data_IF_675837746908
#
_entry.id   IF_675837746908
#
_cell.length_a   1.000
_cell.length_b   1.000
_cell.length_c   1.000
_cell.angle_alpha   90.00
_cell.angle_beta   90.00
_cell.angle_gamma   90.00
#
_symmetry.space_group_name_H-M   'P 1'
#
loop_
_entity.id
_entity.type
_entity.pdbx_description
1 polymer ?
#
# COMPACT_ATOMS: atom_id res chain seq x y z
N UNK A 1 -6.97 -9.68 -8.08
CA UNK A 1 -6.35 -9.43 -6.65
C UNK A 1 -5.23 -10.49 -6.59
N UNK A 2 -4.29 -9.87 -5.72
CA UNK A 2 -3.05 -10.19 -5.26
C UNK A 2 -3.23 -10.51 -3.60
N UNK A 3 -2.47 -11.48 -3.16
CA UNK A 3 -2.26 -11.26 -1.94
C UNK A 3 -1.40 -11.37 -1.14
N UNK A 4 -0.57 -11.44 0.01
CA UNK A 4 0.46 -11.86 0.90
C UNK A 4 -0.33 -12.60 2.18
N UNK A 5 -0.30 -13.87 2.06
CA UNK A 5 -0.33 -14.17 3.34
C UNK A 5 1.38 -14.27 4.22
N UNK A 6 0.94 -13.58 5.54
CA UNK A 6 1.91 -13.69 6.58
C UNK A 6 1.64 -14.20 8.01
N UNK A 7 2.65 -15.38 7.75
CA UNK A 7 2.42 -16.58 8.96
C UNK A 7 2.65 -15.78 10.64
N UNK A 8 1.90 -15.82 11.06
CA UNK A 8 2.68 -15.41 12.78
C UNK A 8 3.89 -16.16 13.59
N UNK A 9 3.83 -17.61 12.90
CA UNK A 9 4.76 -18.43 13.27
C UNK A 9 6.13 -18.20 12.31
N UNK A 10 5.76 -17.32 11.39
CA UNK A 10 7.16 -16.85 10.75
C UNK A 10 7.91 -15.53 10.79
N UNK A 11 6.86 -15.14 11.50
CA UNK A 11 7.66 -13.32 11.98
C UNK A 11 9.08 -13.63 13.43
N UNK A 12 9.54 -12.50 12.68
CA UNK A 12 10.54 -12.23 14.03
C UNK A 12 9.82 -11.70 14.86
N UNK A 13 9.46 -12.18 16.07
CA UNK A 13 8.89 -11.35 17.08
C UNK A 13 9.74 -11.05 18.36
N UNK A 14 9.32 -9.45 18.26
CA UNK A 14 10.45 -9.03 19.36
C UNK A 14 9.27 -8.14 20.50
N UNK A 15 9.14 -8.24 21.88
CA UNK A 15 8.52 -7.69 22.42
C UNK A 15 6.98 -8.09 21.31
N UNK A 16 6.35 -6.41 21.73
CA UNK A 16 5.03 -6.45 21.40
C UNK A 16 4.64 -5.80 19.69
N UNK A 17 6.08 -6.49 18.71
CA UNK A 17 6.11 -6.24 17.25
C UNK A 17 6.26 -7.89 16.45
N UNK A 18 5.55 -7.61 15.66
CA UNK A 18 6.17 -8.83 14.67
C UNK A 18 6.27 -8.07 12.95
N UNK A 19 7.64 -8.74 12.99
CA UNK A 19 8.37 -8.37 11.61
C UNK A 19 8.27 -9.65 10.34
N UNK A 20 8.04 -9.00 9.42
CA UNK A 20 8.28 -10.07 8.46
C UNK A 20 9.39 -9.52 7.17
N UNK A 21 9.76 -9.94 6.85
CA UNK A 21 10.84 -9.71 5.67
C UNK A 21 10.79 -11.13 4.32
N UNK A 22 10.26 -9.96 3.05
CA UNK A 22 10.16 -11.22 2.24
C UNK A 22 10.50 -9.76 0.36
N UNK A 23 10.48 -11.22 -0.99
CA UNK A 23 10.71 -10.23 -1.63
C UNK A 23 9.51 -9.95 -2.23
N UNK A 24 9.47 -8.60 -3.03
CA UNK A 24 8.21 -7.88 -3.58
C UNK A 24 8.06 -9.21 -4.50
N UNK A 25 6.56 -9.65 -5.00
CA UNK A 25 5.97 -10.66 -6.03
C UNK A 25 5.41 -9.97 -6.90
N UNK A 26 4.87 -9.01 -6.97
CA UNK A 26 3.29 -8.09 -7.72
C UNK A 26 3.86 -6.72 -7.70
N UNK A 27 3.97 -6.23 -8.96
CA UNK A 27 3.71 -4.98 -9.60
C UNK A 27 2.74 -4.29 -9.08
N UNK A 28 3.10 -3.15 -8.23
CA UNK A 28 1.83 -2.13 -7.76
C UNK A 28 1.95 -0.95 -8.30
N UNK A 29 2.86 -0.73 -8.58
CA UNK A 29 3.16 0.48 -9.04
C UNK A 29 4.07 0.58 -10.18
N UNK A 30 3.45 1.50 -11.74
CA UNK A 30 4.24 1.50 -12.93
C UNK A 30 6.19 2.20 -12.29
N UNK A 31 5.91 2.70 -11.06
CA UNK A 31 7.02 3.29 -11.40
C UNK A 31 8.12 2.91 -10.50
N UNK A 32 7.81 1.43 -10.03
CA UNK A 32 8.69 0.81 -8.98
C UNK A 32 9.01 -0.49 -9.23
N UNK A 33 10.06 -0.78 -9.87
CA UNK A 33 10.52 -2.21 -10.43
C UNK A 33 10.03 -3.60 -9.42
N UNK A 34 10.63 -4.31 -9.61
CA UNK A 34 10.32 -5.52 -9.16
C UNK A 34 11.16 -5.96 -8.02
N UNK A 35 12.89 -5.46 -7.86
CA UNK A 35 13.71 -6.21 -7.53
C UNK A 35 13.55 -5.33 -6.30
N UNK A 36 12.99 -5.22 -5.02
CA UNK A 36 12.89 -4.35 -3.59
C UNK A 36 12.32 -6.25 -3.10
N UNK A 37 12.91 -5.36 -1.29
CA UNK A 37 12.27 -6.47 -0.18
C UNK A 37 11.34 -5.85 0.38
N UNK A 38 10.35 -6.06 0.59
CA UNK A 38 9.50 -5.59 2.00
C UNK A 38 9.78 -6.12 3.40
N UNK A 39 9.93 -4.91 3.98
CA UNK A 39 10.27 -5.19 5.75
C UNK A 39 8.94 -4.43 6.70
N UNK A 40 7.89 -5.41 6.57
CA UNK A 40 6.61 -5.22 7.51
C UNK A 40 7.23 -5.16 9.00
N UNK A 41 6.05 -4.34 9.77
CA UNK A 41 6.46 -4.48 11.56
C UNK A 41 4.97 -4.02 11.71
N UNK A 42 4.30 -5.01 12.39
CA UNK A 42 3.23 -4.86 12.72
C UNK A 42 3.16 -5.12 14.79
N UNK A 43 2.44 -3.50 15.31
CA UNK A 43 2.39 -4.04 16.69
C UNK A 43 1.20 -4.82 16.90
N UNK A 44 1.14 -5.54 18.68
CA UNK A 44 0.11 -6.22 18.70
C UNK A 44 -0.87 -5.60 18.75
N UNK A 45 -2.36 -5.78 18.32
CA UNK A 45 -3.46 -4.98 18.10
C UNK A 45 -3.74 -4.97 19.90
N UNK A 46 -3.86 -3.48 20.23
CA UNK A 46 -4.36 -3.43 21.81
C UNK A 46 -5.23 -2.25 21.22
N UNK A 47 -4.95 -1.28 21.89
CA UNK A 47 -5.86 0.19 21.60
C UNK A 47 -5.87 0.79 20.06
N UNK A 48 -4.48 0.41 20.16
CA UNK A 48 -4.11 1.22 18.50
C UNK A 48 -3.65 -0.03 17.95
N UNK A 49 -3.51 -0.06 16.65
CA UNK A 49 -2.34 -1.10 15.80
C UNK A 49 -1.79 -0.40 14.85
N UNK A 50 -0.30 -0.22 15.28
CA UNK A 50 0.74 0.52 14.07
C UNK A 50 1.24 -0.69 12.97
N UNK A 51 1.22 -0.27 11.89
CA UNK A 51 1.51 -1.08 10.92
C UNK A 51 2.64 -0.29 10.19
N UNK A 52 4.02 -0.36 9.87
CA UNK A 52 4.76 0.03 9.05
C UNK A 52 5.80 -0.83 8.18
N UNK A 53 6.05 -0.01 7.13
CA UNK A 53 6.39 -1.07 6.08
C UNK A 53 7.34 -0.13 5.30
N UNK A 54 8.92 -0.76 5.18
CA UNK A 54 9.84 -0.26 4.45
C UNK A 54 9.71 -1.05 3.15
N UNK A 55 10.35 0.02 2.49
CA UNK A 55 10.22 -0.75 0.79
C UNK A 55 12.12 -0.61 -0.02
N UNK A 56 12.91 -1.70 0.74
CA UNK A 56 14.36 -1.61 0.36
C UNK A 56 14.85 -2.29 -0.80
N UNK A 57 15.75 -1.52 -1.64
CA UNK A 57 16.22 -1.90 -2.69
C UNK A 57 16.54 -3.58 -2.50
N UNK A 58 16.68 -4.27 -3.47
CA UNK A 58 17.29 -5.58 -3.68
C UNK A 58 18.53 -5.06 -3.56
N UNK A 59 19.48 -6.19 -2.81
CA UNK A 59 21.06 -5.71 -3.14
C UNK A 59 21.57 -6.98 -3.58
N UNK A 60 22.47 -6.19 -4.71
CA UNK A 60 23.08 -6.89 -5.24
C UNK A 60 24.15 -8.22 -4.54
N UNK A 61 23.75 -9.18 -4.41
CA UNK A 61 24.73 -10.74 -3.65
C UNK A 61 25.54 -10.29 -3.04
N UNK A 62 25.80 -8.72 -2.48
CA UNK A 62 26.97 -8.91 -1.08
C UNK A 62 25.74 -8.68 0.21
N UNK A 63 26.11 -9.54 1.39
CA UNK A 63 25.68 -9.22 2.24
C UNK A 63 25.44 -8.13 2.95
N UNK A 64 24.94 -6.89 2.95
CA UNK A 64 25.11 -5.88 3.55
C UNK A 64 24.06 -5.86 4.67
N UNK A 65 24.27 -5.03 5.95
CA UNK A 65 23.92 -5.04 7.26
C UNK A 65 22.32 -4.03 6.99
N UNK A 66 21.64 -4.49 7.65
CA UNK A 66 19.44 -4.18 6.73
C UNK A 66 20.07 -2.37 7.50
N UNK A 67 20.93 -1.91 8.01
CA UNK A 67 21.01 -0.39 8.21
C UNK A 67 22.07 0.47 6.84
N UNK A 68 22.29 -0.41 6.20
CA UNK A 68 22.86 0.52 4.64
C UNK A 68 22.03 0.14 3.54
N UNK A 69 20.68 -0.34 3.74
CA UNK A 69 20.28 -0.74 2.77
C UNK A 69 19.18 0.37 2.05
N UNK A 70 19.60 0.77 0.59
CA UNK A 70 18.75 2.29 0.69
C UNK A 70 17.17 1.91 0.66
N UNK A 71 16.43 2.95 1.61
CA UNK A 71 14.90 2.65 1.75
C UNK A 71 14.53 4.02 0.38
N UNK A 72 13.70 3.07 -0.06
CA UNK A 72 13.15 3.89 -1.07
C UNK A 72 11.85 4.44 -0.60
N UNK A 73 10.81 3.91 -0.08
CA UNK A 73 9.98 4.02 0.33
C UNK A 73 9.46 3.59 1.67
N UNK A 74 8.88 4.59 2.33
CA UNK A 74 8.03 4.00 4.06
C UNK A 74 6.58 4.12 3.70
N UNK A 75 6.12 3.44 4.79
CA UNK A 75 4.37 3.84 5.16
C UNK A 75 4.02 3.73 6.33
N UNK A 76 3.13 4.02 7.32
CA UNK A 76 2.91 3.91 8.53
C UNK A 76 1.27 4.14 8.29
N UNK A 77 0.70 2.96 9.01
CA UNK A 77 -0.53 3.17 8.95
C UNK A 77 -0.98 3.17 10.85
N UNK A 78 -1.83 3.99 11.15
CA UNK A 78 -1.88 3.87 12.40
C UNK A 78 -3.38 3.87 12.83
N UNK A 79 -4.28 3.00 13.50
CA UNK A 79 -5.67 2.29 13.80
C UNK A 79 -5.70 2.47 15.02
N UNK A 80 -6.53 3.03 15.65
CA UNK A 80 -7.36 3.20 16.90
C UNK A 80 -8.79 2.23 16.91
N UNK A 81 -8.89 1.58 17.73
CA UNK A 81 -9.95 0.67 18.14
C UNK A 81 -11.08 1.19 18.44
N UNK A 82 -12.03 1.15 18.19
CA UNK A 82 -13.47 1.40 18.28
C UNK A 82 -13.92 0.66 18.67
N UNK A 83 -15.43 0.84 19.51
CA UNK A 83 -15.95 -0.15 19.88
C UNK A 83 -17.06 0.10 18.58
N UNK A 84 -17.53 -1.55 18.33
CA UNK A 84 -18.51 -1.62 17.95
C UNK A 84 -19.97 -1.38 18.10
N UNK A 85 -20.72 -0.22 18.19
CA UNK A 85 -22.04 -0.01 18.79
C UNK A 85 -22.55 0.56 17.22
N UNK A 86 -24.29 0.57 17.49
CA UNK A 86 -24.91 1.48 16.49
C UNK A 86 -24.59 2.03 16.67
N UNK A 87 -24.10 3.34 17.40
CA UNK A 87 -23.53 4.45 16.95
C UNK A 87 -22.67 5.17 16.10
N UNK A 88 -21.77 3.91 17.03
CA UNK A 88 -20.44 4.00 15.91
C UNK A 88 -20.47 3.88 14.16
N UNK A 89 -21.10 2.63 14.14
CA UNK A 89 -21.67 2.39 12.84
C UNK A 89 -22.32 3.27 11.81
N UNK A 90 -23.53 3.56 12.62
CA UNK A 90 -23.88 4.52 11.79
C UNK A 90 -23.06 5.66 11.69
N UNK A 91 -22.62 6.21 12.18
CA UNK A 91 -21.46 7.35 12.24
C UNK A 91 -20.42 7.30 11.37
N UNK A 92 -20.06 5.92 11.10
CA UNK A 92 -19.08 5.18 10.30
C UNK A 92 -19.96 5.49 8.54
N UNK A 93 -21.05 4.36 8.76
CA UNK A 93 -21.75 4.83 7.42
C UNK A 93 -21.94 6.03 7.01
N UNK A 94 -22.49 6.61 7.49
CA UNK A 94 -23.02 8.22 7.27
C UNK A 94 -21.52 8.96 6.97
N UNK A 95 -20.28 8.66 7.08
CA UNK A 95 -19.22 9.28 6.81
C UNK A 95 -18.61 8.78 5.58
N UNK A 96 -18.97 7.20 5.52
CA UNK A 96 -18.23 7.11 4.29
C UNK A 96 -18.92 7.34 2.64
N UNK A 97 -19.90 7.48 2.79
CA UNK A 97 -20.23 8.44 1.13
C UNK A 97 -19.52 9.72 1.09
N UNK A 98 -19.78 10.84 2.16
CA UNK A 98 -18.84 12.05 2.04
C UNK A 98 -17.83 12.00 1.68
N UNK A 99 -17.25 10.52 2.16
CA UNK A 99 -15.56 10.59 1.79
C UNK A 99 -15.68 10.45 0.42
N UNK A 100 -16.42 9.06 -0.18
CA UNK A 100 -16.51 9.21 -1.67
C UNK A 100 -17.17 10.19 -2.33
N UNK A 101 -17.67 11.27 -2.23
CA UNK A 101 -18.02 12.08 -2.65
C UNK A 101 -16.57 13.19 -2.71
N UNK A 102 -16.37 13.38 -2.10
CA UNK A 102 -15.00 14.02 -2.03
C UNK A 102 -13.93 13.30 -2.74
N UNK A 103 -13.60 12.28 -2.87
CA UNK A 103 -12.57 11.63 -3.82
C UNK A 103 -13.19 11.98 -5.46
N UNK A 104 -14.40 11.62 -5.15
CA UNK A 104 -14.53 11.48 -6.51
C UNK A 104 -14.66 13.16 -7.04
N UNK A 105 -15.24 14.17 -6.31
CA UNK A 105 -14.58 15.74 -6.80
C UNK A 105 -13.10 15.65 -6.60
N UNK A 106 -12.14 15.76 -6.38
CA UNK A 106 -11.08 15.71 -5.90
C UNK A 106 -10.52 15.12 -7.17
N UNK A 107 -10.51 13.98 -7.58
CA UNK A 107 -10.48 13.25 -9.23
C UNK A 107 -10.62 14.46 -10.39
N UNK A 108 -11.87 14.80 -10.46
CA UNK A 108 -12.09 15.55 -11.76
C UNK A 108 -12.34 16.63 -11.47
N UNK A 109 -11.58 17.55 -10.35
CA UNK A 109 -11.45 18.52 -10.55
C UNK A 109 -9.75 18.45 -10.65
N UNK A 110 -8.93 18.06 -10.54
CA UNK A 110 -7.49 17.66 -10.70
C UNK A 110 -7.38 17.06 -12.16
N UNK A 111 -8.09 16.30 -12.57
CA UNK A 111 -8.90 16.32 -14.58
C UNK A 111 -9.23 17.17 -15.11
N UNK A 112 -9.90 18.42 -14.30
CA UNK A 112 -9.87 19.36 -15.44
C UNK A 112 -9.03 20.60 -15.35
N UNK A 113 -8.09 20.58 -13.83
CA UNK A 113 -6.97 20.92 -13.43
C UNK A 113 -5.85 20.76 -15.04
N UNK A 114 -5.73 19.52 -15.18
CA UNK A 114 -4.37 18.99 -15.68
C UNK A 114 -5.04 19.16 -17.50
N UNK A 115 -6.47 19.03 -17.72
CA UNK A 115 -7.00 19.27 -19.31
C UNK A 115 -6.71 21.29 -19.37
N UNK A 116 -7.15 21.69 -18.46
CA UNK A 116 -6.62 22.86 -18.71
C UNK A 116 -5.76 23.63 -18.86
N UNK A 117 -4.68 23.10 -18.60
CA UNK A 117 -2.86 23.16 -18.32
C UNK A 117 -2.43 22.45 -19.93
N UNK A 118 -3.60 21.86 -20.42
CA UNK A 118 -3.04 20.93 -22.07
C UNK A 118 -2.04 20.42 -22.46
N UNK A 119 -2.71 19.12 -20.43
CA UNK A 119 -1.60 18.23 -20.50
C UNK A 119 -2.26 17.01 -21.77
N UNK A 120 -1.31 16.45 -22.94
CA UNK A 120 -1.86 15.67 -23.51
C UNK A 120 -2.94 14.41 -22.76
N UNK A 121 -4.11 13.89 -23.36
CA UNK A 121 -4.54 12.34 -22.79
C UNK A 121 -3.95 11.35 -23.47
N UNK A 122 -3.22 10.40 -23.06
CA UNK A 122 -2.80 9.03 -23.65
C UNK A 122 -4.10 7.98 -23.58
N UNK A 123 -4.65 7.64 -24.63
CA UNK A 123 -5.29 6.82 -25.10
C UNK A 123 -4.33 5.61 -24.22
N UNK A 124 -5.37 4.53 -23.83
CA UNK A 124 -5.21 3.67 -23.24
C UNK A 124 -4.75 2.39 -24.61
N UNK A 125 -3.29 1.82 -24.82
CA UNK A 125 -2.99 0.83 -25.82
C UNK A 125 -4.02 0.10 -25.86
N UNK A 126 -4.84 -0.44 -27.42
CA UNK A 126 -5.74 -1.02 -27.20
C UNK A 126 -4.71 -2.77 -27.40
N UNK A 127 -4.90 -4.02 -26.30
CA UNK A 127 -4.21 -4.91 -26.74
C UNK A 127 -4.57 -5.66 -27.85
N UNK A 128 -3.29 -6.08 -28.35
CA UNK A 128 -3.22 -6.49 -29.65
C UNK A 128 -4.55 -8.01 -29.89
N UNK A 129 -5.38 -7.81 -31.27
CA UNK A 129 -6.32 -8.44 -31.21
C UNK A 129 -5.66 -10.05 -31.59
N UNK A 130 -5.45 -10.89 -30.57
CA UNK A 130 -5.27 -12.62 -31.05
C UNK A 130 -5.89 -13.39 -32.29
N UNK A 131 -5.44 -12.94 -33.20
CA UNK A 131 -6.08 -13.97 -34.16
C UNK A 131 -5.67 -15.11 -33.93
N UNK A 132 -7.34 -16.13 -33.94
CA UNK A 132 -7.34 -17.40 -33.67
C UNK A 132 -7.13 -17.78 -34.89
N UNK A 133 -5.81 -18.73 -35.26
CA UNK A 133 -5.37 -19.40 -36.05
C UNK A 133 -5.78 -20.73 -35.37
#
# INVERSE_FOLDING_TARGET
RHTYVLPVAQARSHRDVHAWRFDKRFHVSPFMGMQHHYDWRFSVPTEHLRVHMDVLDAIDATPQPPAQQARRFDATLVLQRQPLTAGTLARTLLGYPLMTVQVVLAIHWQALRLWLRGNPVHDHPTPPVRERS
#
